data_IF_846226813384
#
_entry.id   IF_846226813384
#
_cell.length_a   1.000
_cell.length_b   1.000
_cell.length_c   1.000
_cell.angle_alpha   90.00
_cell.angle_beta   90.00
_cell.angle_gamma   90.00
#
_symmetry.space_group_name_H-M   'P 1'
#
loop_
_entity.id
_entity.type
_entity.pdbx_description
1 polymer ?
#
# COMPACT_ATOMS: atom_id res chain seq x y z
N UNK A 1 16.10 -6.47 51.56
CA UNK A 1 16.37 -5.58 49.95
C UNK A 1 16.20 -5.95 48.76
N UNK A 2 14.99 -5.67 48.59
CA UNK A 2 14.24 -6.09 47.73
C UNK A 2 13.55 -4.90 47.00
N UNK A 3 13.79 -4.17 45.95
CA UNK A 3 13.27 -2.68 45.37
C UNK A 3 14.18 -2.66 44.23
N UNK A 4 14.70 -3.11 43.27
CA UNK A 4 15.44 -2.75 42.19
C UNK A 4 15.78 -3.60 40.66
N UNK A 5 14.69 -4.27 40.74
CA UNK A 5 14.16 -5.56 39.31
C UNK A 5 13.30 -5.02 38.40
N UNK A 6 12.55 -3.87 38.38
CA UNK A 6 11.80 -3.91 37.80
C UNK A 6 11.57 -2.58 36.68
N UNK A 7 12.45 -1.79 36.98
CA UNK A 7 12.90 -0.59 36.27
C UNK A 7 13.59 -0.77 34.91
N UNK A 8 14.47 -2.24 34.89
CA UNK A 8 15.25 -1.61 33.54
C UNK A 8 14.41 -2.73 32.93
N UNK A 9 13.29 -3.37 32.66
CA UNK A 9 12.38 -3.93 31.50
C UNK A 9 11.94 -2.84 30.56
N UNK A 10 11.57 -2.01 30.53
CA UNK A 10 11.00 -0.78 30.57
C UNK A 10 11.95 0.46 29.52
N UNK A 11 12.83 0.09 29.45
CA UNK A 11 14.14 1.10 28.76
C UNK A 11 14.47 0.32 27.45
N UNK A 12 14.47 -1.07 27.53
CA UNK A 12 14.91 -2.29 26.14
C UNK A 12 13.26 -2.34 25.86
N UNK A 13 12.67 -1.14 25.44
CA UNK A 13 11.81 -1.40 24.23
C UNK A 13 12.61 -0.10 23.15
N UNK A 14 13.79 -0.61 22.48
CA UNK A 14 14.46 0.05 21.12
C UNK A 14 13.41 -0.22 20.33
N UNK A 15 12.64 0.91 19.68
CA UNK A 15 12.78 1.01 18.05
C UNK A 15 11.84 0.05 17.43
N UNK A 16 11.44 -0.91 17.91
CA UNK A 16 10.50 -1.75 16.67
C UNK A 16 9.70 -0.37 16.03
N UNK A 17 10.65 0.49 15.27
CA UNK A 17 10.05 0.93 14.31
C UNK A 17 9.68 -0.10 12.87
N UNK A 18 8.48 -0.28 13.35
CA UNK A 18 7.80 -0.88 12.11
C UNK A 18 8.32 -0.93 10.59
N UNK A 19 8.95 -1.95 10.23
CA UNK A 19 9.05 -2.87 9.28
C UNK A 19 7.88 -3.48 9.05
N UNK A 20 6.69 -2.78 9.16
CA UNK A 20 5.70 -3.92 8.64
C UNK A 20 5.50 -2.88 7.52
N UNK A 21 4.94 -4.03 6.85
CA UNK A 21 4.28 -3.38 5.36
C UNK A 21 2.79 -2.76 5.44
N UNK A 22 1.90 -2.13 4.92
CA UNK A 22 0.34 -1.73 5.08
C UNK A 22 -0.13 -2.73 4.59
N UNK A 23 -1.38 -3.25 5.72
CA UNK A 23 -2.20 -4.31 5.46
C UNK A 23 -3.05 -4.21 4.44
N UNK A 24 -3.82 -5.39 3.79
CA UNK A 24 -4.67 -5.09 2.49
C UNK A 24 -5.92 -4.45 3.13
N UNK A 25 -6.43 -4.59 4.33
CA UNK A 25 -7.25 -3.57 4.93
C UNK A 25 -7.09 -2.16 5.26
N UNK A 26 -5.92 -1.68 5.29
CA UNK A 26 -5.71 -0.40 5.02
C UNK A 26 -5.27 0.04 3.72
N UNK A 27 -4.91 -0.86 2.93
CA UNK A 27 -5.25 -0.52 1.60
C UNK A 27 -6.34 -0.32 0.75
N UNK A 28 -7.44 -0.98 0.72
CA UNK A 28 -8.93 -1.06 0.90
C UNK A 28 -9.45 0.35 1.58
N UNK A 29 -8.69 1.05 2.52
CA UNK A 29 -9.37 2.00 3.30
C UNK A 29 -9.04 3.51 2.95
N UNK A 30 -7.52 3.32 2.17
CA UNK A 30 -7.08 3.96 1.45
C UNK A 30 -8.09 4.37 -0.01
N UNK A 31 -8.60 2.94 -0.86
CA UNK A 31 -9.10 3.44 -2.20
C UNK A 31 -10.94 3.80 -1.65
N UNK A 32 -11.39 3.75 -0.83
CA UNK A 32 -12.78 3.95 0.25
C UNK A 32 -12.64 5.23 0.38
N UNK A 33 -11.85 5.88 0.65
CA UNK A 33 -11.60 7.29 1.23
C UNK A 33 -11.58 8.50 -0.13
N UNK A 34 -10.62 7.83 -0.91
CA UNK A 34 -10.27 8.07 -2.46
C UNK A 34 -9.67 9.87 -1.79
N UNK A 35 -8.89 9.96 -1.05
CA UNK A 35 -8.21 11.26 -0.48
C UNK A 35 -7.03 11.43 -0.32
N UNK A 36 -6.03 12.07 -1.46
CA UNK A 36 -4.89 11.88 -1.59
C UNK A 36 -4.20 12.61 -0.26
N UNK A 37 -4.80 13.64 0.15
CA UNK A 37 -4.03 14.51 1.03
C UNK A 37 -4.24 13.73 2.74
N UNK A 38 -5.51 13.19 2.81
CA UNK A 38 -5.20 11.96 4.13
C UNK A 38 -4.48 11.21 3.83
N UNK A 39 -3.94 10.22 3.08
CA UNK A 39 -3.32 9.13 2.55
C UNK A 39 -1.85 9.70 2.76
N UNK A 40 -1.52 10.63 1.99
CA UNK A 40 0.06 11.41 1.73
C UNK A 40 -0.01 11.60 3.34
N UNK A 41 -0.64 11.64 4.13
CA UNK A 41 -0.69 12.18 6.08
C UNK A 41 0.08 11.73 6.32
N UNK A 42 -0.70 9.90 6.65
CA UNK A 42 -0.53 8.92 7.36
C UNK A 42 0.50 8.09 6.65
N UNK A 43 1.40 8.18 5.29
CA UNK A 43 2.09 7.30 4.57
C UNK A 43 3.02 8.22 5.24
N UNK A 44 3.10 9.54 5.30
CA UNK A 44 4.84 10.41 5.81
C UNK A 44 4.81 9.79 7.18
N UNK A 45 3.62 9.59 8.24
CA UNK A 45 3.59 9.28 9.41
C UNK A 45 4.10 8.12 9.63
N UNK A 46 4.24 6.76 8.94
CA UNK A 46 4.78 5.77 8.65
C UNK A 46 6.23 5.76 8.21
N UNK A 47 6.35 6.61 7.99
CA UNK A 47 8.04 6.81 7.64
C UNK A 47 8.12 6.86 5.77
N UNK A 48 7.32 7.02 4.96
CA UNK A 48 7.26 6.62 3.62
C UNK A 48 8.16 8.16 3.46
N UNK A 49 8.79 8.66 2.25
CA UNK A 49 9.16 10.01 1.92
C UNK A 49 8.26 9.91 0.20
N UNK A 50 7.77 11.11 0.38
CA UNK A 50 6.85 11.49 -0.74
C UNK A 50 7.20 12.42 -2.02
N UNK A 51 7.05 12.00 -3.15
CA UNK A 51 7.65 12.97 -4.09
C UNK A 51 6.15 13.00 -5.37
N UNK A 52 6.17 14.06 -6.01
CA UNK A 52 4.94 14.42 -7.11
C UNK A 52 5.70 14.13 -8.28
N UNK A 53 4.88 13.68 -9.02
CA UNK A 53 4.64 13.43 -10.63
C UNK A 53 3.46 13.91 -11.30
N UNK A 54 4.17 15.11 -12.06
CA UNK A 54 2.62 15.81 -12.86
C UNK A 54 2.56 15.52 -14.38
N UNK A 55 3.10 14.45 -14.63
CA UNK A 55 3.72 14.22 -16.36
C UNK A 55 2.12 13.60 -17.38
N UNK A 56 1.52 12.85 -16.17
CA UNK A 56 0.43 12.31 -16.51
C UNK A 56 -1.07 13.47 -16.79
N UNK A 57 -0.61 14.34 -16.93
CA UNK A 57 -1.61 15.55 -16.40
C UNK A 57 -2.26 15.69 -15.03
N UNK A 58 -2.54 14.66 -14.29
CA UNK A 58 -2.86 14.55 -12.82
C UNK A 58 -1.67 15.02 -11.80
N UNK A 59 -1.72 14.93 -11.04
CA UNK A 59 -0.86 14.90 -9.70
C UNK A 59 -0.99 13.23 -9.29
N UNK A 60 0.54 12.69 -9.77
CA UNK A 60 0.84 11.18 -9.04
C UNK A 60 1.76 11.21 -7.81
N UNK A 61 1.04 10.88 -6.40
CA UNK A 61 1.98 10.86 -5.34
C UNK A 61 2.98 9.79 -5.62
N UNK A 62 4.07 9.49 -5.45
CA UNK A 62 5.05 8.53 -4.77
C UNK A 62 5.52 8.48 -3.96
N UNK A 63 5.50 7.23 -3.11
CA UNK A 63 5.87 7.08 -1.53
C UNK A 63 6.90 6.25 -2.12
N UNK A 64 8.00 6.31 -1.01
CA UNK A 64 8.94 5.12 -0.96
C UNK A 64 9.80 5.04 0.58
N UNK A 65 9.72 3.74 1.20
CA UNK A 65 10.31 3.60 2.64
C UNK A 65 11.13 2.30 2.13
N UNK A 66 12.40 2.52 2.77
CA UNK A 66 13.72 1.43 3.41
C UNK A 66 13.06 0.81 4.38
N UNK A 67 12.50 -0.47 4.09
CA UNK A 67 12.82 -1.18 5.13
C UNK A 67 14.57 -2.39 5.25
N UNK A 68 14.34 -3.18 6.24
CA UNK A 68 15.41 -4.33 6.27
C UNK A 68 15.36 -5.18 5.17
N UNK A 69 14.18 -5.37 4.27
CA UNK A 69 13.92 -6.40 3.30
C UNK A 69 13.71 -5.69 2.05
N UNK A 70 13.84 -4.61 1.72
CA UNK A 70 14.07 -3.45 0.68
C UNK A 70 13.27 -2.38 0.51
N UNK A 71 13.16 -1.92 -0.31
CA UNK A 71 12.39 -0.27 -0.97
C UNK A 71 10.88 -0.84 -0.93
N UNK A 72 9.71 -0.66 -0.04
CA UNK A 72 8.63 -0.57 -0.61
C UNK A 72 8.22 0.91 -1.41
N UNK A 73 7.05 0.72 -2.16
CA UNK A 73 6.66 1.61 -3.03
C UNK A 73 4.86 1.72 -3.10
N UNK A 74 4.38 2.96 -2.87
CA UNK A 74 3.81 3.56 -3.31
C UNK A 74 3.13 4.70 -4.36
N UNK A 75 2.08 4.14 -5.11
CA UNK A 75 1.68 5.04 -6.01
C UNK A 75 0.17 5.17 -5.69
N UNK A 76 0.20 6.63 -5.61
CA UNK A 76 -1.51 7.33 -5.70
C UNK A 76 -1.90 8.21 -6.69
N UNK A 77 -3.06 8.09 -6.92
CA UNK A 77 -3.29 9.10 -8.24
C UNK A 77 -4.82 9.15 -7.94
N UNK A 78 -5.24 10.22 -8.69
CA UNK A 78 -6.72 10.58 -9.13
C UNK A 78 -6.91 11.80 -10.11
N UNK A 79 -7.56 11.10 -11.34
CA UNK A 79 -7.88 12.18 -12.25
C UNK A 79 -9.43 11.99 -12.11
N UNK A 80 -10.36 12.63 -12.83
CA UNK A 80 -11.73 12.99 -13.23
C UNK A 80 -12.79 11.84 -13.47
N UNK A 81 -11.71 10.55 -13.16
CA UNK A 81 -12.93 9.71 -13.29
C UNK A 81 -12.45 7.94 -12.40
N UNK A 82 -11.33 8.34 -12.26
CA UNK A 82 -11.00 7.11 -11.14
C UNK A 82 -9.78 7.59 -10.32
N UNK A 83 -10.16 6.59 -8.80
CA UNK A 83 -8.76 6.88 -8.14
C UNK A 83 -7.92 5.29 -8.11
N UNK A 84 -6.85 5.55 -7.99
CA UNK A 84 -5.60 4.69 -8.36
C UNK A 84 -4.46 4.21 -7.19
N UNK A 85 -4.52 3.50 -6.65
CA UNK A 85 -3.10 2.75 -5.75
C UNK A 85 -2.69 1.88 -6.25
N UNK A 86 -1.24 1.69 -6.41
CA UNK A 86 -0.43 0.87 -7.21
C UNK A 86 0.89 0.74 -5.59
N UNK A 87 0.42 -0.47 -5.31
CA UNK A 87 1.70 -0.46 -4.21
C UNK A 87 2.48 -2.07 -4.75
N UNK A 88 4.28 -1.86 -4.54
CA UNK A 88 5.14 -2.73 -4.03
C UNK A 88 5.11 -3.17 -2.88
N UNK A 89 4.73 -3.62 -1.98
CA UNK A 89 5.17 -4.12 -0.27
C UNK A 89 6.49 -5.01 -0.71
N UNK A 90 6.68 -5.26 0.61
CA UNK A 90 8.11 -6.52 0.68
C UNK A 90 6.72 -7.99 -0.18
N UNK A 91 8.18 -8.67 -1.04
CA UNK A 91 7.86 -9.75 -1.14
C UNK A 91 7.05 -10.76 -0.18
N UNK A 92 7.23 -10.67 1.08
CA UNK A 92 6.07 -12.02 1.41
C UNK A 92 5.11 -11.24 2.13
N UNK A 93 4.96 -9.98 1.47
CA UNK A 93 3.52 -9.21 2.01
C UNK A 93 2.51 -9.34 1.12
N UNK A 94 3.25 -9.07 -0.02
CA UNK A 94 2.66 -9.46 -1.32
C UNK A 94 1.47 -10.32 -1.62
N UNK A 95 1.64 -11.85 -0.89
CA UNK A 95 0.91 -12.59 -1.17
C UNK A 95 -0.29 -12.81 -0.16
N UNK A 96 0.12 -12.08 0.54
CA UNK A 96 -0.91 -11.93 1.71
C UNK A 96 -1.61 -10.72 1.35
N UNK A 97 -1.32 -9.56 0.88
CA UNK A 97 -2.08 -8.51 0.39
C UNK A 97 -2.74 -8.94 -0.91
N UNK A 98 -2.02 -9.74 -2.10
CA UNK A 98 -3.14 -10.33 -3.04
C UNK A 98 -4.35 -11.22 -2.83
N UNK A 99 -3.95 -12.34 -1.89
CA UNK A 99 -4.96 -13.10 -1.12
C UNK A 99 -6.19 -12.84 -0.90
N UNK A 100 -5.62 -11.64 0.22
CA UNK A 100 -6.68 -10.83 1.03
C UNK A 100 -7.55 -9.54 0.13
N UNK A 101 -6.79 -9.27 -1.06
CA UNK A 101 -7.94 -7.75 -2.07
C UNK A 101 -8.44 -8.61 -2.81
N UNK A 102 -7.66 -9.89 -3.37
CA UNK A 102 -8.24 -10.42 -4.58
C UNK A 102 -9.71 -11.87 -4.17
N UNK A 103 -10.50 -11.06 -4.03
CA UNK A 103 -11.59 -12.57 -3.58
C UNK A 103 -12.42 -13.18 -4.37
N UNK A 104 -13.33 -13.97 -4.26
CA UNK A 104 -13.76 -15.01 -5.01
C UNK A 104 -14.66 -14.06 -6.03
N UNK A 105 -15.05 -12.61 -5.58
CA UNK A 105 -16.29 -12.08 -6.08
C UNK A 105 -15.31 -11.25 -7.75
N UNK A 106 -14.01 -11.20 -7.64
CA UNK A 106 -13.39 -10.92 -8.63
C UNK A 106 -12.61 -12.14 -9.79
N UNK A 107 -13.98 -11.62 -11.67
CA UNK A 107 -13.53 -12.36 -12.09
C UNK A 107 -12.13 -11.65 -13.02
N UNK A 108 -11.53 -12.63 -13.87
CA UNK A 108 -10.77 -12.33 -14.68
C UNK A 108 -11.05 -11.13 -16.10
N UNK A 109 -10.67 -9.97 -16.42
CA UNK A 109 -10.76 -9.19 -17.20
C UNK A 109 -9.98 -9.41 -18.21
N UNK A 110 -8.37 -9.17 -18.15
CA UNK A 110 -7.48 -9.33 -19.22
C UNK A 110 -6.27 -8.98 -18.70
N UNK A 111 -5.08 -9.65 -19.31
CA UNK A 111 -3.30 -8.82 -19.10
C UNK A 111 -3.10 -8.18 -19.86
N UNK A 112 -2.20 -7.21 -19.26
CA UNK A 112 -1.45 -6.39 -20.05
C UNK A 112 0.00 -6.87 -19.83
N UNK A 113 0.94 -6.65 -20.34
CA UNK A 113 2.47 -7.05 -20.03
C UNK A 113 2.61 -7.83 -18.75
N UNK A 114 3.23 -7.87 -17.47
CA UNK A 114 3.09 -9.16 -16.25
C UNK A 114 2.19 -8.83 -15.51
N UNK A 115 1.48 -8.04 -16.13
CA UNK A 115 0.04 -7.60 -14.36
C UNK A 115 -1.52 -8.47 -15.40
N UNK A 116 -1.96 -9.46 -14.96
CA UNK A 116 -3.21 -9.74 -14.79
C UNK A 116 -4.09 -8.74 -14.17
N UNK A 117 -5.09 -8.39 -14.78
CA UNK A 117 -6.26 -7.53 -14.45
C UNK A 117 -7.56 -8.42 -13.62
N UNK A 118 -8.39 -8.10 -13.11
CA UNK A 118 -9.31 -8.84 -12.41
C UNK A 118 -10.74 -7.37 -12.06
N UNK A 119 -12.05 -7.66 -12.14
CA UNK A 119 -12.97 -6.61 -12.31
C UNK A 119 -13.82 -7.10 -11.48
N UNK A 120 -14.68 -6.74 -10.30
CA UNK A 120 -16.19 -6.23 -10.10
C UNK A 120 -16.80 -5.31 -10.32
N UNK A 121 -17.93 -5.57 -9.75
CA UNK A 121 -19.47 -4.01 -9.55
C UNK A 121 -18.51 -2.97 -8.98
N UNK A 122 -17.31 -3.24 -8.51
CA UNK A 122 -16.75 -1.73 -8.19
C UNK A 122 -15.69 -1.18 -8.25
N UNK A 123 -14.91 -2.62 -8.53
CA UNK A 123 -13.27 -2.19 -8.67
C UNK A 123 -12.32 -2.96 -9.64
N UNK A 124 -11.03 -2.46 -9.98
CA UNK A 124 -10.16 -3.23 -10.88
C UNK A 124 -9.09 -3.43 -9.83
N UNK A 125 -8.66 -4.93 -9.87
CA UNK A 125 -7.26 -5.34 -9.08
C UNK A 125 -6.28 -5.50 -10.58
N UNK A 126 -5.70 -5.35 -10.33
CA UNK A 126 -4.13 -5.58 -11.11
C UNK A 126 -3.44 -6.81 -10.50
N UNK A 127 -2.84 -7.67 -10.48
CA UNK A 127 -2.25 -8.23 -10.08
C UNK A 127 -0.15 -8.95 -10.81
N UNK A 128 0.54 -8.06 -10.40
CA UNK A 128 1.73 -8.67 -11.28
C UNK A 128 2.56 -8.93 -10.23
N UNK A 129 2.24 -10.82 -10.31
CA UNK A 129 3.26 -11.70 -9.54
C UNK A 129 4.74 -11.57 -9.78
N UNK A 130 5.17 -11.50 -10.71
CA UNK A 130 6.41 -11.28 -11.57
C UNK A 130 6.94 -10.06 -10.33
N UNK A 131 6.55 -9.32 -10.30
CA UNK A 131 7.16 -8.33 -10.03
C UNK A 131 6.70 -7.30 -8.70
N UNK A 132 5.60 -8.29 -7.91
CA UNK A 132 4.98 -8.64 -6.57
C UNK A 132 4.54 -6.88 -6.29
N UNK A 133 3.69 -6.35 -7.37
CA UNK A 133 3.05 -5.77 -7.32
C UNK A 133 1.55 -5.77 -7.25
N UNK A 134 1.04 -4.85 -6.84
CA UNK A 134 -0.50 -4.87 -6.36
C UNK A 134 -1.09 -3.28 -6.83
N UNK A 135 -1.69 -3.01 -8.15
CA UNK A 135 -2.75 -2.12 -8.28
C UNK A 135 -4.15 -1.94 -8.39
N UNK A 136 -4.91 -1.28 -7.78
CA UNK A 136 -6.08 -1.23 -7.13
C UNK A 136 -6.86 0.13 -7.76
N UNK A 137 -7.95 0.43 -8.55
CA UNK A 137 -8.03 1.23 -9.56
C UNK A 137 -9.74 1.08 -8.60
N UNK A 138 -10.58 2.14 -8.52
CA UNK A 138 -11.97 2.41 -8.29
C UNK A 138 -12.75 3.57 -8.67
N UNK A 139 -13.43 3.80 -9.33
CA UNK A 139 -14.24 5.00 -9.64
C UNK A 139 -14.47 5.95 -8.50
N UNK A 140 -14.22 7.24 -9.41
CA UNK A 140 -14.74 8.43 -8.22
C UNK A 140 -16.14 8.47 -7.56
N UNK A 141 -16.22 8.77 -6.22
CA UNK A 141 -17.56 8.89 -5.38
C UNK A 141 -18.09 9.77 -5.89
#
# INVERSE_FOLDING_TARGET
MKKYLHLYLLLFLPLLYTSQSISASKLLDYINIQNSETITKELKQLGFQTRVDNSEGYPIYRFAKETSRGIEKIEVGKNTELFMITYRPEYTAYEILRNKILTSDFQYAYSYKSTKYYENSTMRIGADNTNGIISVFKQLK
#
